data_IF_121181799753
#
_entry.id   IF_121181799753
#
_cell.length_a   1.000
_cell.length_b   1.000
_cell.length_c   1.000
_cell.angle_alpha   90.00
_cell.angle_beta   90.00
_cell.angle_gamma   90.00
#
_symmetry.space_group_name_H-M   'P 1'
#
loop_
_entity.id
_entity.type
_entity.pdbx_description
1 polymer ?
#
# COMPACT_ATOMS: atom_id res chain seq x y z
N UNK A 1 -25.77 8.37 -8.70
CA UNK A 1 -24.48 8.43 -8.95
C UNK A 1 -23.36 9.64 -8.48
N UNK A 2 -22.98 9.70 -7.10
CA UNK A 2 -21.98 10.88 -6.99
C UNK A 2 -21.10 11.22 -7.77
N UNK A 3 -20.87 12.68 -8.10
CA UNK A 3 -19.95 13.09 -9.39
C UNK A 3 -19.04 14.08 -8.22
N UNK A 4 -17.94 13.92 -8.45
CA UNK A 4 -16.61 14.33 -8.38
C UNK A 4 -16.81 16.05 -8.44
N UNK A 5 -16.46 16.73 -7.43
CA UNK A 5 -16.60 18.16 -7.49
C UNK A 5 -15.14 18.19 -8.51
N UNK A 6 -15.04 19.49 -9.42
CA UNK A 6 -14.16 19.88 -10.21
C UNK A 6 -12.66 19.66 -9.61
N UNK A 7 -12.38 19.82 -8.28
CA UNK A 7 -11.30 20.59 -8.01
C UNK A 7 -10.47 18.51 -7.36
N UNK A 8 -11.34 17.56 -6.98
CA UNK A 8 -11.47 15.89 -6.54
C UNK A 8 -11.18 16.04 -8.09
N UNK A 9 -11.88 15.71 -8.93
CA UNK A 9 -11.95 15.80 -10.78
C UNK A 9 -10.43 15.69 -10.91
N UNK A 10 -9.85 17.23 -11.05
CA UNK A 10 -8.36 17.09 -11.52
C UNK A 10 -7.45 16.79 -10.21
N UNK A 11 -7.38 16.55 -9.58
CA UNK A 11 -6.63 15.47 -8.45
C UNK A 11 -6.20 13.94 -8.79
N UNK A 12 -7.65 13.81 -8.96
CA UNK A 12 -7.83 12.38 -9.60
C UNK A 12 -7.04 12.10 -11.05
N UNK A 13 -7.37 12.73 -11.83
CA UNK A 13 -6.72 12.99 -13.13
C UNK A 13 -5.03 13.26 -13.05
N UNK A 14 -4.55 14.10 -12.21
CA UNK A 14 -2.83 13.79 -11.76
C UNK A 14 -3.13 12.89 -10.99
N UNK A 15 -3.21 12.34 -10.53
CA UNK A 15 -2.93 10.72 -10.25
C UNK A 15 -2.71 9.60 -10.78
N UNK A 16 -3.84 9.70 -11.86
CA UNK A 16 -4.07 8.79 -13.05
C UNK A 16 -2.42 9.23 -13.98
N UNK A 17 -2.50 10.36 -14.14
CA UNK A 17 -1.10 10.82 -15.35
C UNK A 17 0.20 10.44 -14.50
N UNK A 18 0.40 10.43 -13.29
CA UNK A 18 1.18 9.98 -12.22
C UNK A 18 1.67 8.44 -12.65
N UNK A 19 0.41 7.42 -12.61
CA UNK A 19 1.09 6.03 -13.30
C UNK A 19 1.06 5.42 -14.22
N UNK A 20 0.63 6.55 -15.38
CA UNK A 20 0.50 6.82 -16.60
C UNK A 20 2.24 6.97 -17.21
N UNK A 21 2.53 7.81 -16.31
CA UNK A 21 3.82 8.54 -16.18
C UNK A 21 4.99 7.60 -15.95
N UNK A 22 4.59 6.86 -14.92
CA UNK A 22 5.83 5.70 -13.99
C UNK A 22 5.92 4.31 -14.87
N UNK A 23 4.39 4.48 -15.49
CA UNK A 23 4.68 2.58 -16.48
C UNK A 23 4.41 1.40 -15.76
N UNK A 24 5.47 1.09 -14.79
CA UNK A 24 5.18 0.36 -13.92
C UNK A 24 5.61 0.09 -12.13
N UNK A 25 5.11 0.36 -11.37
CA UNK A 25 5.01 -0.04 -10.06
C UNK A 25 4.76 -0.84 -8.97
N UNK A 26 5.21 -0.72 -7.71
CA UNK A 26 5.16 -1.84 -6.86
C UNK A 26 4.33 -0.76 -5.49
N UNK A 27 3.11 -1.26 -5.59
CA UNK A 27 2.53 -0.58 -4.11
C UNK A 27 2.72 -0.67 -2.65
N UNK A 28 3.56 -0.50 -1.97
CA UNK A 28 3.19 -0.95 -0.61
C UNK A 28 2.06 -0.65 0.23
N UNK A 29 1.16 -1.64 0.30
CA UNK A 29 -0.02 -1.91 0.44
C UNK A 29 -0.34 -2.22 1.78
N UNK A 30 -0.92 -1.36 3.03
CA UNK A 30 -0.91 -1.56 4.24
C UNK A 30 -2.81 -1.82 4.58
N UNK A 31 -3.48 -2.10 3.71
CA UNK A 31 -4.90 -2.28 3.90
C UNK A 31 -5.45 -1.12 4.24
N UNK A 32 -5.07 -0.10 4.58
CA UNK A 32 -5.66 1.24 4.80
C UNK A 32 -6.26 2.25 3.65
N UNK A 33 -7.11 3.18 3.62
CA UNK A 33 -8.36 3.68 2.71
C UNK A 33 -7.53 3.91 1.73
N UNK A 34 -6.46 5.05 2.45
CA UNK A 34 -5.18 5.39 1.38
C UNK A 34 -4.43 4.60 0.29
N UNK A 35 -3.93 3.82 0.71
CA UNK A 35 -2.81 2.95 0.48
C UNK A 35 -4.14 2.06 -0.55
N UNK A 36 -5.45 1.63 -0.19
CA UNK A 36 -6.23 1.08 -1.25
C UNK A 36 -6.69 2.21 -2.50
N UNK A 37 -7.02 3.54 -2.59
CA UNK A 37 -7.19 3.89 -3.30
C UNK A 37 -5.94 3.89 -4.31
N UNK A 38 -5.10 4.50 -3.67
CA UNK A 38 -3.43 4.73 -4.35
C UNK A 38 -3.69 3.09 -5.55
N UNK A 39 -3.25 1.78 -4.99
CA UNK A 39 -3.44 0.73 -5.55
C UNK A 39 -4.66 0.30 -6.30
N UNK A 40 -5.79 0.86 -6.22
CA UNK A 40 -6.92 0.60 -7.30
C UNK A 40 -6.60 1.25 -8.25
N UNK A 41 -6.42 2.40 -8.24
CA UNK A 41 -6.03 3.53 -9.45
C UNK A 41 -4.93 3.12 -10.29
N UNK A 42 -3.40 2.49 -9.20
CA UNK A 42 -2.58 1.88 -9.77
C UNK A 42 -3.06 0.59 -11.12
N UNK A 43 -3.93 0.10 -10.50
CA UNK A 43 -4.45 -1.04 -10.86
C UNK A 43 -5.21 -0.80 -12.41
N UNK A 44 -6.11 0.32 -12.23
CA UNK A 44 -7.23 0.39 -13.66
C UNK A 44 -5.70 0.83 -14.54
N UNK A 45 -4.90 1.81 -13.71
CA UNK A 45 -4.10 2.26 -15.18
C UNK A 45 -2.95 1.74 -15.74
N UNK A 46 -2.56 0.67 -15.50
CA UNK A 46 -1.00 -0.03 -15.18
C UNK A 46 -1.47 -1.72 -15.54
N UNK A 47 -2.98 -1.81 -14.89
CA UNK A 47 -3.49 -3.33 -15.16
C UNK A 47 -1.82 -4.23 -14.29
N UNK A 48 -1.63 -5.46 -15.23
CA UNK A 48 -0.41 -6.00 -14.49
C UNK A 48 1.03 -5.92 -13.85
N UNK A 49 1.31 -4.02 -14.71
CA UNK A 49 2.28 -3.75 -14.19
C UNK A 49 2.22 -3.33 -13.05
N UNK A 50 1.19 -2.83 -12.24
CA UNK A 50 0.81 -2.56 -10.99
C UNK A 50 0.79 -4.03 -9.88
N UNK A 51 2.04 -3.67 -9.12
CA UNK A 51 2.13 -5.12 -7.95
C UNK A 51 1.69 -4.67 -6.33
N UNK A 52 1.00 -4.85 -6.01
CA UNK A 52 0.69 -5.09 -4.31
C UNK A 52 1.44 -5.91 -3.62
N UNK A 53 2.38 -5.01 -2.79
CA UNK A 53 3.12 -5.70 -1.22
C UNK A 53 2.70 -5.19 0.02
N UNK A 54 3.06 -6.15 0.63
CA UNK A 54 2.57 -6.00 2.42
C UNK A 54 3.31 -6.97 2.93
N UNK A 55 4.40 -5.77 3.64
CA UNK A 55 5.06 -6.07 4.61
C UNK A 55 4.56 -6.54 5.91
N UNK A 56 4.63 -7.99 6.46
CA UNK A 56 4.12 -8.65 7.89
C UNK A 56 5.48 -8.75 8.68
N UNK A 57 5.06 -8.72 10.02
CA UNK A 57 5.47 -8.64 11.22
C UNK A 57 5.52 -9.42 12.34
N UNK A 58 5.93 -9.34 13.46
CA UNK A 58 5.02 -9.88 14.30
C UNK A 58 4.29 -8.65 14.84
N UNK A 59 3.99 -7.83 15.17
CA UNK A 59 3.32 -6.48 14.92
C UNK A 59 2.43 -6.42 14.38
N UNK A 60 2.38 -7.16 13.22
CA UNK A 60 1.96 -6.96 12.58
C UNK A 60 0.19 -8.17 12.57
N UNK A 61 -0.99 -7.95 12.88
CA UNK A 61 -2.04 -8.17 13.43
C UNK A 61 -2.77 -9.20 11.99
N UNK A 62 -2.96 -10.55 12.46
CA UNK A 62 -3.28 -11.69 11.25
C UNK A 62 -4.56 -10.79 10.60
N UNK A 63 -5.22 -10.41 11.18
CA UNK A 63 -6.64 -10.27 10.86
C UNK A 63 -6.25 -8.64 9.78
N UNK A 64 -5.50 -8.10 9.91
CA UNK A 64 -5.13 -6.77 8.83
C UNK A 64 -4.74 -7.53 7.66
N UNK A 65 -3.60 -8.77 7.82
CA UNK A 65 -3.33 -9.36 6.66
C UNK A 65 -4.44 -9.75 5.76
N UNK A 66 -5.29 -10.31 6.56
CA UNK A 66 -6.60 -10.98 5.72
C UNK A 66 -7.38 -9.94 5.51
N UNK A 67 -8.03 -8.86 5.89
CA UNK A 67 -8.45 -7.95 5.58
C UNK A 67 -8.06 -7.15 3.84
N UNK A 68 -6.51 -7.20 3.93
CA UNK A 68 -5.43 -6.89 3.01
C UNK A 68 -5.65 -7.70 1.30
N UNK A 69 -5.67 -9.07 1.97
CA UNK A 69 -6.29 -10.27 1.22
C UNK A 69 -7.45 -9.94 0.70
N UNK A 70 -8.30 -10.08 1.16
CA UNK A 70 -9.74 -9.40 0.46
C UNK A 70 -9.78 -8.34 -0.13
N UNK A 71 -9.50 -6.87 0.36
CA UNK A 71 -8.95 -6.11 -0.58
C UNK A 71 -8.12 -5.90 -1.98
N UNK A 72 -7.65 -7.02 -1.95
CA UNK A 72 -6.60 -6.71 -3.22
C UNK A 72 -7.48 -8.05 -4.08
N UNK A 73 -8.21 -9.30 -3.69
CA UNK A 73 -9.25 -9.51 -4.34
C UNK A 73 -10.51 -9.44 -5.02
N UNK A 74 -10.55 -8.04 -4.36
CA UNK A 74 -12.07 -7.36 -5.04
C UNK A 74 -11.10 -6.13 -6.07
N UNK A 75 -10.08 -5.61 -5.62
CA UNK A 75 -9.31 -5.05 -6.74
C UNK A 75 -8.82 -5.78 -8.05
N UNK A 76 -8.65 -7.44 -7.76
CA UNK A 76 -8.48 -8.09 -9.19
C UNK A 76 -6.91 -8.00 -9.39
N UNK A 77 -6.21 -7.86 -7.85
CA UNK A 77 -4.61 -7.61 -8.12
C UNK A 77 -3.97 -9.04 -7.04
N UNK A 78 -3.07 -9.83 -7.38
CA UNK A 78 -2.52 -10.62 -6.45
C UNK A 78 -1.66 -9.85 -5.34
N UNK A 79 -1.57 -10.03 -4.37
CA UNK A 79 -0.87 -9.69 -2.73
C UNK A 79 0.60 -10.06 -2.45
N UNK A 80 1.31 -9.40 -2.74
CA UNK A 80 2.99 -10.29 -2.37
C UNK A 80 3.29 -9.69 -1.25
N UNK A 81 3.25 -10.66 -0.32
CA UNK A 81 3.52 -10.94 1.05
C UNK A 81 5.41 -10.99 1.26
N UNK A 82 5.70 -9.79 2.21
CA UNK A 82 7.32 -9.98 2.58
C UNK A 82 7.32 -10.14 3.83
N UNK A 83 8.08 -11.06 4.74
CA UNK A 83 8.26 -11.47 6.06
C UNK A 83 9.62 -10.28 6.35
N UNK A 84 9.11 -9.50 7.30
CA UNK A 84 9.99 -8.62 8.35
C UNK A 84 9.84 -8.98 9.93
N UNK A 85 11.14 -9.07 10.28
CA UNK A 85 11.50 -8.91 11.40
C UNK A 85 12.23 -7.60 12.45
N UNK A 86 11.25 -6.41 12.32
CA UNK A 86 11.47 -5.69 13.29
C UNK A 86 12.52 -6.15 14.84
N UNK A 87 11.70 -7.24 15.31
CA UNK A 87 12.32 -7.98 16.74
C UNK A 87 14.03 -7.97 16.72
N UNK A 88 14.85 -8.13 15.28
CA UNK A 88 15.79 -8.52 15.74
C UNK A 88 17.05 -7.18 15.09
N UNK A 89 16.31 -6.05 15.27
CA UNK A 89 16.73 -4.59 15.19
C UNK A 89 16.88 -3.80 16.88
N UNK A 90 18.09 -4.43 17.03
CA UNK A 90 18.41 -3.68 18.55
C UNK A 90 17.73 -2.40 18.96
N UNK A 91 17.89 -1.13 18.15
CA UNK A 91 17.29 0.20 18.33
C UNK A 91 15.77 0.35 17.84
N UNK A 92 15.21 -0.95 17.47
CA UNK A 92 13.68 -0.88 17.28
C UNK A 92 13.37 -1.56 18.62
N UNK A 93 13.70 -2.27 19.64
CA UNK A 93 13.71 -2.88 20.70
C UNK A 93 13.86 -2.10 21.73
N UNK A 94 14.80 -1.35 21.71
CA UNK A 94 14.93 -0.14 22.85
C UNK A 94 13.71 0.72 22.78
N UNK A 95 12.83 0.96 21.57
CA UNK A 95 11.90 1.31 21.98
C UNK A 95 11.95 3.01 22.29
N UNK A 96 12.85 3.52 21.67
CA UNK A 96 13.01 4.98 22.24
C UNK A 96 12.40 5.96 21.30
N UNK A 97 12.59 7.11 21.33
CA UNK A 97 12.44 8.19 20.20
C UNK A 97 12.50 7.67 18.54
N UNK A 98 13.65 7.30 18.77
CA UNK A 98 13.60 7.03 16.87
C UNK A 98 13.89 5.45 16.85
N UNK A 99 12.85 4.80 17.43
CA UNK A 99 12.14 3.33 17.26
C UNK A 99 11.68 3.43 15.81
N UNK A 100 10.83 4.07 15.21
CA UNK A 100 10.26 4.71 14.11
C UNK A 100 11.15 4.48 12.98
N UNK A 101 12.01 5.88 13.12
CA UNK A 101 13.05 5.33 11.83
C UNK A 101 13.85 4.26 12.21
N UNK A 102 14.12 3.59 12.77
CA UNK A 102 15.04 1.67 12.31
C UNK A 102 13.65 1.14 12.14
N UNK A 103 12.39 1.53 12.11
CA UNK A 103 11.40 0.23 11.88
C UNK A 103 11.20 0.63 9.97
N UNK A 104 11.92 1.98 9.64
CA UNK A 104 11.18 1.76 8.26
C UNK A 104 12.50 1.79 7.32
N UNK A 105 13.75 1.51 7.81
CA UNK A 105 14.83 0.92 7.33
C UNK A 105 14.99 -0.77 7.05
#
# INVERSE_FOLDING_TARGET
>A
MLSLNPALQQKYATLQKVFHDLGSVVVAFSGGVDSTVVLKVAVDILGESAKAVIATSPTLPASELEDAYGLCESIGVPLQVVETDQSKIEAFVQNDATRCFHCKT
#
